data_IF_580664813592
#
_entry.id   IF_580664813592
#
_cell.length_a   1.000
_cell.length_b   1.000
_cell.length_c   1.000
_cell.angle_alpha   90.00
_cell.angle_beta   90.00
_cell.angle_gamma   90.00
#
_symmetry.space_group_name_H-M   'P 1'
#
loop_
_entity.id
_entity.type
_entity.pdbx_description
1 polymer ?
#
# COMPACT_ATOMS: atom_id res chain seq x y z
N UNK A 1 -19.95 3.50 24.50
CA UNK A 1 -19.64 3.39 22.88
C UNK A 1 -19.23 4.92 22.89
N UNK A 2 -17.69 4.92 22.87
CA UNK A 2 -17.09 6.27 22.45
C UNK A 2 -16.85 6.13 21.00
N UNK A 3 -17.62 6.93 20.37
CA UNK A 3 -16.52 7.58 19.32
C UNK A 3 -15.50 6.73 18.64
N UNK A 4 -15.21 6.52 17.29
CA UNK A 4 -13.79 6.44 17.04
C UNK A 4 -13.41 7.66 16.44
N UNK A 5 -12.08 7.89 17.18
CA UNK A 5 -11.54 9.46 16.38
C UNK A 5 -10.78 8.96 15.49
N UNK A 6 -10.90 10.50 14.45
CA UNK A 6 -10.27 10.42 13.75
C UNK A 6 -8.97 11.00 13.42
N UNK A 7 -8.41 10.70 13.17
CA UNK A 7 -6.67 11.48 13.01
C UNK A 7 -6.33 11.33 11.36
N UNK A 8 -5.81 12.45 11.25
CA UNK A 8 -5.59 13.06 9.94
C UNK A 8 -4.17 12.03 9.77
N UNK A 9 -3.34 12.08 8.52
CA UNK A 9 -2.30 11.22 8.11
C UNK A 9 -1.04 12.21 8.61
N UNK A 10 -1.71 13.66 8.83
CA UNK A 10 -0.53 14.80 8.93
C UNK A 10 0.04 14.28 10.62
N UNK A 11 -0.56 14.26 11.03
CA UNK A 11 -0.47 13.63 13.00
C UNK A 11 1.09 13.22 12.99
N UNK A 12 1.83 13.43 13.48
CA UNK A 12 3.43 12.73 13.31
C UNK A 12 3.20 11.97 14.65
N UNK A 13 2.13 12.35 15.38
CA UNK A 13 2.08 11.54 16.87
C UNK A 13 1.66 9.87 16.32
N UNK A 14 0.94 9.41 15.69
CA UNK A 14 0.37 8.71 15.19
C UNK A 14 0.90 7.94 13.67
N UNK A 15 1.18 8.78 12.83
CA UNK A 15 1.94 8.43 11.85
C UNK A 15 3.12 8.75 11.32
N UNK A 16 4.12 7.81 10.48
CA UNK A 16 5.10 8.49 9.59
C UNK A 16 4.90 8.47 8.33
N UNK A 17 5.27 9.61 7.70
CA UNK A 17 5.46 9.63 6.02
C UNK A 17 6.59 10.00 6.07
N UNK A 18 7.53 8.42 5.51
CA UNK A 18 8.93 8.20 4.99
C UNK A 18 9.50 8.84 3.57
N UNK A 19 8.72 9.60 2.89
CA UNK A 19 9.19 10.00 1.63
C UNK A 19 10.39 10.59 1.51
N UNK A 20 11.03 10.76 2.57
CA UNK A 20 12.38 11.56 2.47
C UNK A 20 13.98 10.73 2.09
N UNK A 21 13.42 9.24 1.91
CA UNK A 21 14.39 8.07 1.53
C UNK A 21 14.42 7.95 0.27
N UNK A 22 13.21 7.98 -0.50
CA UNK A 22 12.97 8.27 -1.93
C UNK A 22 14.00 8.52 -2.84
N UNK A 23 14.17 7.33 -3.79
CA UNK A 23 15.31 7.78 -4.94
C UNK A 23 14.64 6.66 -6.32
N UNK A 24 14.37 8.02 -7.77
CA UNK A 24 13.99 6.68 -8.43
C UNK A 24 15.72 7.03 -9.22
N UNK A 25 15.81 5.58 -9.51
CA UNK A 25 17.12 5.08 -10.68
C UNK A 25 16.13 4.42 -12.21
N UNK A 26 17.09 5.38 -13.02
CA UNK A 26 16.67 4.44 -14.23
C UNK A 26 16.64 3.26 -14.65
N UNK A 27 16.24 2.57 -14.98
CA UNK A 27 15.96 0.75 -15.37
C UNK A 27 17.72 0.43 -15.83
N UNK A 28 18.18 1.56 -16.89
CA UNK A 28 19.69 1.37 -17.01
C UNK A 28 20.39 1.64 -16.40
N UNK A 29 20.49 2.03 -15.53
CA UNK A 29 21.38 2.51 -13.92
C UNK A 29 21.05 1.10 -12.95
N UNK A 30 19.93 1.10 -12.47
CA UNK A 30 19.81 0.08 -11.72
C UNK A 30 20.83 -1.34 -11.56
N UNK A 31 21.71 -1.74 -10.41
CA UNK A 31 22.41 -2.57 -10.28
C UNK A 31 21.55 -3.90 -9.90
N UNK A 32 21.51 -5.03 -10.72
CA UNK A 32 20.98 -5.80 -10.11
C UNK A 32 21.03 -6.40 -8.65
N UNK A 33 19.63 -6.81 -7.97
CA UNK A 33 20.10 -7.77 -6.21
C UNK A 33 18.70 -8.41 -6.56
N UNK A 34 18.21 -8.35 -4.66
CA UNK A 34 17.27 -9.46 -4.58
C UNK A 34 16.61 -8.10 -3.65
N UNK A 35 16.58 -6.70 -3.57
CA UNK A 35 15.79 -6.03 -3.09
C UNK A 35 14.66 -5.28 -3.78
N UNK A 36 13.46 -5.38 -3.31
CA UNK A 36 12.19 -5.08 -4.10
C UNK A 36 12.31 -4.00 -4.78
N UNK A 37 12.61 -3.22 -5.79
CA UNK A 37 11.83 -1.88 -6.08
C UNK A 37 10.47 -1.75 -6.68
N UNK A 38 10.17 -0.96 -5.99
CA UNK A 38 8.83 -0.15 -6.45
C UNK A 38 8.45 1.18 -6.71
N UNK A 39 7.55 0.62 -8.52
CA UNK A 39 6.78 2.11 -8.37
C UNK A 39 5.29 2.20 -8.03
N UNK A 40 4.25 2.82 -8.87
CA UNK A 40 3.61 3.42 -8.23
C UNK A 40 2.22 2.45 -8.34
N UNK A 41 2.38 1.17 -8.78
CA UNK A 41 1.82 0.33 -8.86
C UNK A 41 2.01 -1.15 -8.71
N UNK A 42 3.03 -1.65 -8.87
CA UNK A 42 3.81 -2.99 -7.92
C UNK A 42 5.69 -3.15 -8.35
N UNK A 43 6.01 -4.07 -7.61
CA UNK A 43 7.22 -4.21 -7.97
C UNK A 43 7.62 -4.05 -9.38
N UNK A 44 8.34 -3.20 -9.94
CA UNK A 44 9.07 -3.24 -11.30
C UNK A 44 10.56 -3.80 -11.63
N UNK A 45 11.57 -4.22 -10.25
CA UNK A 45 12.46 -4.85 -10.66
C UNK A 45 13.06 -5.42 -8.93
N UNK A 46 14.32 -5.84 -9.23
CA UNK A 46 15.04 -6.10 -7.82
C UNK A 46 16.56 -5.84 -8.08
N UNK A 47 16.91 -4.22 -6.81
CA UNK A 47 17.89 -4.39 -7.17
C UNK A 47 18.96 -4.28 -6.02
N UNK A 48 20.07 -4.06 -5.55
CA UNK A 48 21.20 -3.87 -4.96
C UNK A 48 21.24 -2.59 -3.82
N UNK A 49 21.04 -2.91 -2.42
CA UNK A 49 20.92 -2.05 -1.82
C UNK A 49 19.29 -1.80 -1.26
N UNK A 50 18.61 -0.64 -0.35
CA UNK A 50 17.46 -0.63 -0.29
C UNK A 50 17.70 1.06 0.30
N UNK A 51 16.14 1.67 0.39
CA UNK A 51 15.99 2.80 0.19
C UNK A 51 15.31 3.06 1.75
N UNK A 52 14.48 1.88 1.98
CA UNK A 52 13.74 1.75 3.28
C UNK A 52 13.77 0.50 3.96
N UNK A 53 13.77 -0.18 5.45
CA UNK A 53 13.81 -0.94 5.99
C UNK A 53 12.22 -1.05 7.11
N UNK A 54 11.60 -1.79 7.16
CA UNK A 54 10.55 -1.81 8.24
C UNK A 54 9.52 -2.12 7.40
N UNK A 55 8.41 -2.06 8.27
CA UNK A 55 6.70 -2.10 7.10
C UNK A 55 6.20 -1.34 7.66
N UNK A 56 5.41 -1.03 5.94
CA UNK A 56 5.38 0.35 5.33
C UNK A 56 4.19 -0.25 4.53
N UNK A 57 3.16 1.31 4.26
CA UNK A 57 2.18 1.03 3.00
C UNK A 57 2.69 2.24 1.76
N UNK A 58 2.69 1.65 0.72
CA UNK A 58 3.05 2.36 -0.07
C UNK A 58 1.95 3.08 -1.06
N UNK A 59 1.94 4.50 -1.49
CA UNK A 59 0.42 4.64 -1.69
C UNK A 59 1.10 5.71 -3.02
N UNK A 60 -0.18 5.45 -4.63
CA UNK A 60 0.55 5.62 -5.54
C UNK A 60 0.37 7.32 -5.22
N UNK A 61 1.51 8.07 -5.68
CA UNK A 61 1.76 9.46 -5.98
C UNK A 61 0.74 10.06 -7.19
N UNK A 62 1.34 9.38 -7.75
CA UNK A 62 0.76 9.86 -9.64
C UNK A 62 1.02 8.26 -10.44
N UNK A 63 0.18 8.04 -11.82
CA UNK A 63 0.51 6.97 -12.13
C UNK A 63 -0.16 5.44 -12.09
N UNK A 64 -1.23 5.43 -10.56
CA UNK A 64 -2.30 4.56 -10.50
C UNK A 64 -2.78 3.93 -11.72
N UNK A 65 -2.77 2.82 -12.10
CA UNK A 65 -3.47 2.18 -13.13
C UNK A 65 -5.07 2.28 -13.27
N UNK A 66 -5.22 2.19 -11.64
CA UNK A 66 -6.57 2.63 -11.39
C UNK A 66 -7.29 3.84 -10.73
N UNK A 67 -8.27 5.43 -10.82
CA UNK A 67 -8.18 5.79 -9.83
C UNK A 67 -9.68 5.24 -9.14
N UNK A 68 -10.48 4.20 -9.66
CA UNK A 68 -11.04 3.59 -8.33
C UNK A 68 -10.59 2.82 -7.81
N UNK A 69 -9.88 1.98 -8.53
CA UNK A 69 -9.12 1.16 -7.05
C UNK A 69 -7.36 1.51 -7.28
N UNK A 70 -7.68 2.74 -6.18
CA UNK A 70 -6.47 3.48 -6.14
C UNK A 70 -4.87 2.34 -5.79
N UNK A 71 -3.57 2.49 -6.42
CA UNK A 71 -2.50 1.56 -5.72
C UNK A 71 -1.87 1.31 -4.67
N UNK A 72 -2.26 0.41 -3.72
CA UNK A 72 -1.74 0.71 -2.57
C UNK A 72 -0.62 -1.12 -2.66
N UNK A 73 -0.05 -0.61 -1.87
CA UNK A 73 0.99 -1.73 -1.80
C UNK A 73 1.54 -1.93 -0.13
N UNK A 74 2.03 -2.97 0.21
CA UNK A 74 2.27 -3.21 1.44
C UNK A 74 3.65 -3.74 1.69
N UNK A 75 4.64 -3.69 2.13
CA UNK A 75 5.78 -3.69 2.00
C UNK A 75 6.61 -4.19 3.69
N UNK A 76 7.64 -5.16 3.79
CA UNK A 76 8.03 -5.48 4.97
C UNK A 76 9.37 -5.96 4.65
N UNK A 77 10.41 -5.45 5.49
CA UNK A 77 11.86 -5.64 5.10
C UNK A 77 12.26 -4.56 4.67
N UNK A 78 13.68 -4.53 4.22
CA UNK A 78 14.31 -3.94 3.29
C UNK A 78 13.23 -3.99 1.56
N UNK A 79 13.20 -2.68 1.27
CA UNK A 79 12.87 -2.48 -0.16
C UNK A 79 13.14 -0.82 -0.78
N UNK A 80 13.40 0.03 -1.61
CA UNK A 80 13.42 0.55 -2.94
C UNK A 80 12.03 1.04 -2.97
N UNK A 81 12.13 2.11 -2.74
CA UNK A 81 10.90 2.88 -3.00
C UNK A 81 11.32 4.24 -4.36
N UNK A 82 10.62 4.59 -5.23
CA UNK A 82 10.84 5.32 -6.36
C UNK A 82 10.31 6.60 -5.98
N UNK A 83 10.10 7.84 -6.73
CA UNK A 83 9.06 8.95 -6.17
C UNK A 83 7.92 9.13 -6.55
N UNK A 84 7.31 7.91 -7.18
CA UNK A 84 6.01 7.82 -7.63
C UNK A 84 5.38 6.67 -6.44
N UNK A 85 5.80 6.99 -5.06
CA UNK A 85 4.85 6.09 -3.77
C UNK A 85 4.95 7.18 -2.88
N UNK A 86 4.54 7.19 -1.99
CA UNK A 86 4.02 7.80 -0.66
C UNK A 86 4.54 6.81 -0.01
N UNK A 87 5.27 6.75 0.77
CA UNK A 87 5.87 5.70 2.00
C UNK A 87 4.94 6.30 3.12
N UNK A 88 4.41 5.34 3.93
CA UNK A 88 3.64 5.72 5.23
C UNK A 88 3.64 4.59 6.26
N UNK A 89 3.68 4.80 7.58
CA UNK A 89 3.60 3.42 8.81
C UNK A 89 3.00 4.22 9.90
N UNK A 90 1.96 2.80 10.41
CA UNK A 90 1.90 3.78 11.88
C UNK A 90 2.83 3.87 12.78
N UNK A 91 2.47 4.33 13.50
CA UNK A 91 3.53 4.74 14.98
C UNK A 91 2.84 4.39 16.49
N UNK A 92 3.00 4.20 17.50
CA UNK A 92 2.86 3.51 18.58
C UNK A 92 0.63 4.31 18.68
N UNK A 93 0.18 2.53 18.90
CA UNK A 93 -1.50 3.28 18.94
C UNK A 93 -1.99 3.15 17.35
N UNK A 94 -1.16 2.39 15.97
CA UNK A 94 -1.74 2.15 15.26
C UNK A 94 -0.89 1.11 14.38
N UNK A 95 -1.91 0.07 14.22
CA UNK A 95 -1.35 -1.08 13.40
C UNK A 95 -0.68 -0.62 11.67
N UNK A 96 0.04 -0.84 11.11
CA UNK A 96 0.63 -0.34 9.74
C UNK A 96 -0.08 -1.30 9.35
N UNK A 97 -0.73 -2.83 9.24
CA UNK A 97 -1.49 -3.25 8.56
C UNK A 97 -2.58 -3.14 8.70
N UNK A 98 -3.47 -2.71 9.71
CA UNK A 98 -4.91 -2.26 9.90
C UNK A 98 -4.69 -0.83 8.61
N UNK A 99 -4.08 -0.23 8.66
CA UNK A 99 -3.63 1.12 7.68
C UNK A 99 -4.00 0.69 6.09
N UNK A 100 -3.28 -0.45 6.24
CA UNK A 100 -3.18 -0.75 4.69
C UNK A 100 -4.21 -1.01 4.34
N UNK A 101 -5.28 -2.14 5.09
CA UNK A 101 -6.82 -2.68 4.77
C UNK A 101 -7.69 -1.36 4.75
N UNK A 102 -7.10 -0.42 5.96
CA UNK A 102 -8.32 0.66 5.39
C UNK A 102 -8.01 1.51 4.36
N UNK A 103 -6.77 2.02 3.91
CA UNK A 103 -6.41 2.70 2.92
C UNK A 103 -7.14 2.18 1.96
N UNK A 104 -7.26 0.46 1.25
CA UNK A 104 -7.26 -0.27 0.37
C UNK A 104 -8.86 -0.13 0.19
N UNK A 105 -9.60 0.61 1.20
CA UNK A 105 -11.16 0.71 1.29
C UNK A 105 -11.70 1.99 0.42
N UNK A 106 -10.86 3.27 0.84
CA UNK A 106 -11.04 4.56 0.76
C UNK A 106 -10.89 4.51 -0.73
N UNK A 107 -12.16 5.56 -1.07
CA UNK A 107 -12.15 6.26 -2.26
C UNK A 107 -10.87 7.68 -2.02
N UNK A 108 -9.90 7.76 -3.50
CA UNK A 108 -9.12 8.09 -3.25
C UNK A 108 -9.44 9.70 -4.10
N UNK A 109 -10.28 9.25 -5.06
CA UNK A 109 -10.37 10.50 -6.24
C UNK A 109 -10.66 12.18 -5.19
N UNK A 110 -11.84 12.05 -4.46
CA UNK A 110 -11.28 13.51 -3.64
C UNK A 110 -10.45 14.25 -3.47
N UNK A 111 -9.42 13.37 -3.14
CA UNK A 111 -8.09 13.99 -3.02
C UNK A 111 -7.31 14.20 -4.17
N UNK A 112 -7.41 13.18 -5.36
CA UNK A 112 -6.74 13.64 -6.42
C UNK A 112 -6.34 15.17 -7.39
N UNK A 113 -5.42 15.56 -7.55
CA UNK A 113 -5.13 16.63 -8.21
C UNK A 113 -4.88 16.83 -9.54
N UNK A 114 -4.77 16.92 -10.73
CA UNK A 114 -4.53 17.78 -12.03
C UNK A 114 -4.70 16.62 -13.43
N UNK A 115 -6.36 16.68 -13.48
CA UNK A 115 -6.67 16.57 -14.77
C UNK A 115 -6.63 15.40 -15.36
N UNK A 116 -5.70 15.04 -16.07
CA UNK A 116 -5.84 14.23 -17.24
C UNK A 116 -4.25 13.37 -16.54
N UNK A 117 -3.55 13.84 -15.60
CA UNK A 117 -3.22 12.62 -14.38
C UNK A 117 -2.79 13.20 -13.12
N UNK A 118 -3.90 12.32 -12.67
CA UNK A 118 -4.54 12.58 -11.23
C UNK A 118 -3.21 11.79 -10.50
N UNK A 119 -2.56 12.97 -9.41
CA UNK A 119 -1.69 13.19 -8.25
C UNK A 119 -2.61 13.13 -6.87
N UNK A 120 -1.91 12.09 -6.36
CA UNK A 120 -1.81 12.68 -4.93
C UNK A 120 -0.80 13.47 -4.48
N UNK A 121 -0.96 14.36 -3.77
CA UNK A 121 0.26 15.32 -3.56
C UNK A 121 0.00 15.09 -2.23
N UNK A 122 1.23 15.33 -1.34
CA UNK A 122 1.56 15.16 -0.46
C UNK A 122 1.06 15.98 1.14
N UNK A 123 0.18 16.85 0.60
CA UNK A 123 -0.52 17.82 1.27
C UNK A 123 -2.00 17.45 1.24
N UNK A 124 -2.07 16.60 0.03
CA UNK A 124 -3.62 15.80 0.13
C UNK A 124 -3.73 14.28 0.85
N UNK A 125 -2.61 14.18 0.60
CA UNK A 125 -2.35 12.49 1.55
C UNK A 125 -2.25 13.17 3.00
N UNK A 126 -1.82 13.77 3.87
CA UNK A 126 -1.79 14.06 4.65
C UNK A 126 -3.10 14.98 5.11
N UNK A 127 -4.47 15.28 4.69
CA UNK A 127 -5.12 15.65 4.98
C UNK A 127 -6.30 14.46 5.29
N UNK A 128 -6.06 13.26 4.35
CA UNK A 128 -6.70 12.13 4.78
C UNK A 128 -7.13 11.78 6.28
N UNK A 129 -8.50 11.61 6.63
CA UNK A 129 -9.03 10.89 7.81
C UNK A 129 -8.67 9.66 8.49
N UNK A 130 -8.14 9.22 9.16
CA UNK A 130 -7.71 7.89 9.65
C UNK A 130 -8.71 7.41 10.85
N UNK A 131 -9.50 6.47 10.84
CA UNK A 131 -9.93 6.49 12.58
C UNK A 131 -8.93 5.09 13.30
N UNK A 132 -9.08 5.24 14.39
CA UNK A 132 -8.35 4.91 15.57
C UNK A 132 -8.75 4.34 16.37
N UNK A 133 -9.47 3.28 16.64
CA UNK A 133 -9.76 2.28 16.92
C UNK A 133 -8.96 1.82 18.06
N UNK A 134 -8.95 1.16 19.40
CA UNK A 134 -8.23 0.63 20.52
C UNK A 134 -7.34 -0.68 19.45
N UNK A 135 -5.91 -0.81 19.75
CA UNK A 135 -5.44 -1.62 19.13
C UNK A 135 -5.88 -2.97 19.11
N UNK A 136 -6.55 -3.91 20.24
CA UNK A 136 -7.44 -4.84 20.22
C UNK A 136 -7.95 -4.99 18.85
N UNK A 137 -8.90 -3.60 18.35
CA UNK A 137 -10.27 -3.73 17.37
C UNK A 137 -8.94 -3.61 15.87
N UNK A 138 -8.37 -2.83 16.10
CA UNK A 138 -6.92 -2.87 15.26
C UNK A 138 -7.07 -4.43 14.68
N UNK A 139 -6.63 -5.11 15.45
CA UNK A 139 -5.99 -6.40 14.88
C UNK A 139 -7.17 -7.10 14.78
N UNK A 140 -8.20 -7.31 15.57
CA UNK A 140 -9.34 -8.31 15.01
C UNK A 140 -9.71 -7.77 13.40
N UNK A 141 -9.46 -6.65 12.81
CA UNK A 141 -10.32 -5.94 11.93
C UNK A 141 -8.96 -7.19 10.61
N UNK A 142 -7.76 -6.48 10.92
CA UNK A 142 -6.53 -7.26 10.38
C UNK A 142 -6.78 -9.05 10.44
N UNK A 143 -7.13 -9.53 11.41
CA UNK A 143 -7.09 -10.87 11.09
C UNK A 143 -7.91 -11.07 9.95
N UNK A 144 -9.78 -10.89 10.19
CA UNK A 144 -10.51 -10.81 9.59
C UNK A 144 -9.84 -10.65 8.03
N UNK A 145 -9.51 -9.02 7.24
CA UNK A 145 -9.13 -9.01 5.88
C UNK A 145 -8.47 -9.80 5.94
N UNK A 146 -7.24 -10.24 6.66
CA UNK A 146 -5.95 -11.14 6.40
C UNK A 146 -6.69 -12.49 5.80
N UNK A 147 -7.35 -13.17 6.43
CA UNK A 147 -7.68 -14.55 6.17
C UNK A 147 -9.09 -13.76 4.90
N UNK A 148 -9.38 -13.51 4.75
CA UNK A 148 -10.48 -12.73 3.31
C UNK A 148 -9.54 -12.62 2.43
N UNK A 149 -8.11 -12.20 2.37
CA UNK A 149 -7.25 -12.02 1.10
C UNK A 149 -7.07 -13.23 0.73
N UNK A 150 -5.92 -14.29 1.63
CA UNK A 150 -6.06 -15.27 1.22
C UNK A 150 -6.96 -16.28 0.76
N UNK A 151 -8.12 -16.37 1.00
CA UNK A 151 -9.04 -16.89 0.62
C UNK A 151 -9.65 -16.09 -0.90
N UNK A 152 -9.45 -15.31 -1.31
CA UNK A 152 -9.51 -14.64 -2.64
C UNK A 152 -8.72 -15.03 -3.32
N UNK A 153 -7.89 -14.64 -3.04
CA UNK A 153 -6.23 -15.15 -3.73
C UNK A 153 -6.44 -17.09 -3.96
N UNK A 154 -6.60 -17.73 -2.69
CA UNK A 154 -6.68 -18.67 -3.55
C UNK A 154 -7.85 -19.40 -4.63
N UNK A 155 -9.40 -18.85 -4.72
CA UNK A 155 -10.00 -19.21 -5.26
C UNK A 155 -9.69 -18.32 -6.73
N UNK A 156 -8.49 -17.45 -6.72
CA UNK A 156 -8.68 -16.91 -7.94
C UNK A 156 -7.28 -17.45 -8.68
N UNK A 157 -6.58 -18.64 -7.86
CA UNK A 157 -5.66 -19.61 -8.54
C UNK A 157 -6.09 -20.78 -8.58
N UNK A 158 -7.23 -21.18 -7.73
CA UNK A 158 -7.81 -22.25 -7.96
C UNK A 158 -8.71 -22.51 -9.39
N UNK A 159 -9.10 -22.09 -9.56
CA UNK A 159 -10.60 -22.04 -10.53
C UNK A 159 -9.91 -22.01 -12.11
N UNK A 160 -9.00 -21.41 -12.49
CA UNK A 160 -7.73 -21.91 -13.87
C UNK A 160 -7.50 -23.05 -14.35
N UNK A 161 -6.83 -23.41 -13.01
CA UNK A 161 -6.41 -25.13 -12.91
C UNK A 161 -7.70 -26.07 -12.92
N UNK A 162 -8.76 -25.89 -11.98
CA UNK A 162 -9.74 -26.85 -12.56
C UNK A 162 -10.33 -26.57 -13.98
N UNK A 163 -10.37 -25.73 -14.60
CA UNK A 163 -10.85 -25.69 -15.38
C UNK A 163 -10.22 -26.36 -16.78
N UNK A 164 -8.73 -26.14 -16.88
CA UNK A 164 -7.73 -26.88 -17.58
C UNK A 164 -7.75 -28.04 -17.03
N UNK A 165 -7.78 -28.90 -16.07
CA UNK A 165 -7.94 -30.11 -15.92
C UNK A 165 -9.38 -31.00 -16.60
N UNK A 166 -10.45 -30.07 -16.36
CA UNK A 166 -11.56 -30.38 -16.94
C UNK A 166 -11.64 -30.71 -18.58
N UNK A 167 -11.07 -29.69 -19.12
CA UNK A 167 -10.60 -29.99 -20.62
C UNK A 167 -9.94 -30.67 -20.86
N UNK A 168 -9.06 -31.07 -19.98
CA UNK A 168 -8.04 -32.10 -20.70
C UNK A 168 -8.75 -33.58 -20.62
N UNK A 169 -9.83 -34.34 -19.69
CA UNK A 169 -10.78 -34.81 -19.46
C UNK A 169 -11.51 -35.42 -20.84
N UNK A 170 -11.48 -34.38 -21.53
CA UNK A 170 -12.90 -34.68 -22.59
C UNK A 170 -12.07 -34.26 -23.84
#
# INVERSE_FOLDING_TARGET
>A
EGEVELVPLANDHFFEIANRGRRPVKASLRIPGETPYYGANNVQDYVEGHTHDGEFVLIAEDGSASLEKYSIQYAVGMFWANNHVHVVAGKEGVNTRYLYHLLCTLNFIPYLSGGGRAKLTKGKLSEIPIPIPPLPEQARIVAILDKFDTLTHSISEGLPREIELRQKQY
#
